data_IF_409004002073
#
_entry.id   IF_409004002073
#
_cell.length_a   1.000
_cell.length_b   1.000
_cell.length_c   1.000
_cell.angle_alpha   90.00
_cell.angle_beta   90.00
_cell.angle_gamma   90.00
#
_symmetry.space_group_name_H-M   'P 1'
#
loop_
_entity.id
_entity.type
_entity.pdbx_description
1 polymer ?
#
# COMPACT_ATOMS: atom_id res chain seq x y z
N UNK A 1 -4.17 -3.77 8.15
CA UNK A 1 -4.19 -2.77 8.60
C UNK A 1 -5.64 -1.95 8.11
N UNK A 2 -6.19 -2.13 9.58
CA UNK A 2 -7.80 -0.98 9.19
C UNK A 2 -7.30 0.25 8.86
N UNK A 3 -7.57 1.15 8.29
CA UNK A 3 -7.92 2.45 8.15
C UNK A 3 -8.40 2.89 8.39
N UNK A 4 -9.90 2.73 8.70
CA UNK A 4 -10.99 2.91 9.65
C UNK A 4 -12.13 2.04 9.40
N UNK A 5 -13.18 2.34 10.07
CA UNK A 5 -14.08 0.81 10.10
C UNK A 5 -14.78 0.25 9.04
N UNK A 6 -14.29 0.61 7.73
CA UNK A 6 -14.83 -0.16 6.73
C UNK A 6 -13.79 -0.10 5.63
N UNK A 7 -12.85 0.10 5.65
CA UNK A 7 -11.67 -0.13 5.03
C UNK A 7 -10.37 -0.71 5.76
N UNK A 8 -9.71 -1.47 5.05
CA UNK A 8 -8.91 -2.39 5.10
C UNK A 8 -7.53 -2.23 3.46
N UNK A 9 -6.48 -2.62 4.11
CA UNK A 9 -5.51 -2.50 3.57
C UNK A 9 -4.80 -4.19 3.89
N UNK A 10 -4.55 -4.94 2.75
CA UNK A 10 -4.19 -6.26 3.05
C UNK A 10 -2.86 -6.79 2.13
N UNK A 11 -1.95 -7.04 2.46
CA UNK A 11 -0.23 -7.32 1.73
C UNK A 11 0.10 -8.60 1.52
N UNK A 12 0.57 -9.19 0.49
CA UNK A 12 0.26 -10.28 -0.24
C UNK A 12 1.80 -10.56 0.19
N UNK A 13 1.82 -11.92 0.11
CA UNK A 13 3.07 -12.84 0.11
C UNK A 13 3.91 -12.56 -1.29
N UNK A 14 3.45 -12.21 -2.53
CA UNK A 14 3.76 -12.32 -3.71
C UNK A 14 3.58 -10.77 -4.32
N UNK A 15 3.57 -9.47 -2.87
CA UNK A 15 4.21 -8.17 -3.16
C UNK A 15 3.25 -7.41 -3.68
N UNK A 16 1.55 -7.63 -3.52
CA UNK A 16 0.60 -6.66 -3.77
C UNK A 16 0.13 -6.28 -3.00
N UNK A 17 -0.47 -5.33 -2.70
CA UNK A 17 -1.57 -4.56 -1.30
C UNK A 17 -2.43 -4.21 -2.42
N UNK A 18 -3.44 -4.91 -1.64
CA UNK A 18 -5.12 -5.28 -2.22
C UNK A 18 -5.82 -4.06 -0.79
N UNK A 19 -6.65 -3.38 -1.32
CA UNK A 19 -7.55 -2.84 -0.32
C UNK A 19 -9.22 -2.71 -0.84
N UNK A 20 -9.70 -3.24 0.57
CA UNK A 20 -11.03 -3.55 0.06
C UNK A 20 -11.97 -2.59 1.49
N UNK A 21 -13.61 -2.36 0.62
CA UNK A 21 -14.52 -2.24 1.65
C UNK A 21 -14.99 -3.39 2.00
N UNK A 22 -14.76 -3.50 3.62
CA UNK A 22 -15.56 -5.09 4.34
C UNK A 22 -17.23 -5.48 3.68
N UNK A 23 -17.60 -4.34 3.09
CA UNK A 23 -18.95 -5.07 2.52
C UNK A 23 -18.90 -5.70 1.25
N UNK A 24 -17.78 -5.56 0.45
CA UNK A 24 -17.34 -5.84 -1.13
C UNK A 24 -15.99 -6.86 -0.91
N UNK A 25 -16.27 -8.18 -2.06
CA UNK A 25 -15.29 -8.94 -1.85
C UNK A 25 -14.35 -8.76 -2.69
N UNK A 26 -14.47 -7.17 -3.48
CA UNK A 26 -13.65 -7.08 -4.41
C UNK A 26 -12.80 -5.89 -4.20
N UNK A 27 -11.53 -5.97 -4.58
CA UNK A 27 -10.66 -4.78 -3.79
C UNK A 27 -11.32 -3.28 -5.03
N UNK A 28 -11.10 -2.35 -4.06
CA UNK A 28 -11.36 -1.41 -4.76
C UNK A 28 -9.72 -0.70 -5.44
N UNK A 29 -8.74 -1.09 -5.05
CA UNK A 29 -7.64 -0.37 -5.36
C UNK A 29 -6.52 -1.66 -5.41
N UNK A 30 -5.29 -1.66 -6.13
CA UNK A 30 -4.14 -2.62 -5.98
C UNK A 30 -2.90 -1.64 -6.33
N UNK A 31 -2.32 -2.32 -5.56
CA UNK A 31 -0.42 -1.72 -5.59
C UNK A 31 0.85 -2.66 -5.54
N UNK A 32 1.68 -3.04 -6.54
CA UNK A 32 2.08 -3.59 -6.93
C UNK A 32 4.05 -2.73 -6.25
N UNK A 33 4.70 -3.93 -5.17
CA UNK A 33 5.71 -3.43 -4.97
C UNK A 33 6.76 -3.86 -6.19
N UNK A 34 6.47 -4.65 -7.37
CA UNK A 34 7.41 -4.84 -8.30
C UNK A 34 8.31 -6.07 -8.43
N UNK A 35 8.81 -6.29 -6.97
CA UNK A 35 9.98 -7.05 -6.72
C UNK A 35 9.57 -8.63 -6.51
N UNK A 36 7.96 -9.10 -6.11
CA UNK A 36 7.33 -10.27 -5.88
C UNK A 36 7.96 -10.95 -4.99
N UNK A 37 8.08 -9.49 -3.35
CA UNK A 37 8.42 -10.19 -2.11
C UNK A 37 7.48 -9.99 -1.00
N UNK A 38 7.26 -10.74 -0.19
CA UNK A 38 6.25 -10.18 0.78
C UNK A 38 6.09 -8.94 1.74
N UNK A 39 4.66 -7.99 1.42
CA UNK A 39 4.73 -7.16 1.98
C UNK A 39 4.76 -7.20 3.47
N UNK A 40 5.89 -6.32 4.16
CA UNK A 40 6.19 -6.81 5.67
C UNK A 40 5.09 -5.66 6.32
N UNK A 41 4.88 -4.38 5.78
CA UNK A 41 4.00 -3.74 6.94
C UNK A 41 3.48 -2.80 5.61
N UNK A 42 2.12 -2.20 6.37
CA UNK A 42 1.23 -1.17 5.68
C UNK A 42 0.69 -0.40 6.80
N UNK A 43 0.92 1.04 6.62
CA UNK A 43 0.95 1.75 7.18
C UNK A 43 -0.24 2.95 7.14
N UNK A 44 -0.98 3.61 7.68
CA UNK A 44 -1.72 5.19 6.98
C UNK A 44 -1.16 6.32 7.71
N UNK A 45 -0.99 7.25 7.00
CA UNK A 45 -0.53 8.73 7.61
C UNK A 45 -1.22 8.97 8.22
N UNK A 46 -0.94 9.21 9.70
CA UNK A 46 -2.03 10.08 10.67
C UNK A 46 -2.72 10.95 10.51
N UNK A 47 -2.02 12.25 9.56
CA UNK A 47 -2.34 13.39 9.68
C UNK A 47 -3.50 13.74 8.37
N UNK A 48 -3.07 13.03 7.19
CA UNK A 48 -3.27 12.86 6.27
C UNK A 48 -3.59 11.16 5.54
N UNK A 49 -4.86 10.52 5.44
CA UNK A 49 -5.10 9.21 5.18
C UNK A 49 -4.96 9.12 4.22
N UNK A 50 -4.90 10.03 3.07
CA UNK A 50 -4.40 9.07 1.92
C UNK A 50 -3.38 8.80 1.20
N UNK A 51 -2.25 8.98 2.07
CA UNK A 51 -0.82 8.62 1.86
C UNK A 51 -0.95 7.34 2.91
N UNK A 52 -0.61 6.49 1.81
CA UNK A 52 -0.19 4.95 2.54
C UNK A 52 1.57 4.79 2.18
N UNK A 53 1.97 4.15 3.72
CA UNK A 53 3.30 3.22 3.72
C UNK A 53 3.26 2.19 3.47
N UNK A 54 3.95 1.07 2.56
CA UNK A 54 3.99 0.02 2.54
C UNK A 54 5.33 -0.52 1.89
N UNK A 55 5.75 -1.76 3.25
CA UNK A 55 7.14 -1.63 3.12
C UNK A 55 7.44 -3.75 2.44
N UNK A 56 8.34 -4.13 1.89
CA UNK A 56 8.94 -5.11 1.67
C UNK A 56 10.60 -5.27 1.90
N UNK A 57 11.35 -6.49 1.43
CA UNK A 57 12.58 -6.52 2.39
C UNK A 57 13.40 -5.68 1.09
N UNK A 58 13.07 -4.99 0.32
CA UNK A 58 14.21 -4.38 -0.96
C UNK A 58 13.77 -2.49 -0.94
N UNK A 59 12.09 -2.51 -0.95
CA UNK A 59 11.75 -1.11 -0.75
C UNK A 59 10.87 -0.35 0.23
N UNK A 60 10.78 0.33 0.54
CA UNK A 60 9.76 1.69 1.41
C UNK A 60 9.22 2.10 0.51
N UNK A 61 8.00 2.43 0.25
CA UNK A 61 7.41 3.34 -0.82
C UNK A 61 6.04 4.19 0.09
N UNK A 62 5.81 5.42 -0.50
CA UNK A 62 4.75 6.40 0.17
C UNK A 62 4.16 6.52 -1.11
N UNK A 63 2.98 6.65 -0.67
CA UNK A 63 1.63 6.96 -2.22
C UNK A 63 0.80 7.05 -1.59
N UNK A 64 -0.29 8.13 -2.52
CA UNK A 64 -1.63 8.37 -2.31
C UNK A 64 -2.94 7.48 -2.96
N UNK A 65 -3.94 6.86 -2.32
CA UNK A 65 -4.22 6.14 -2.71
C UNK A 65 -5.55 6.37 -3.49
N UNK A 66 -5.83 7.99 -4.26
CA UNK A 66 -6.61 8.46 -4.67
C UNK A 66 -6.43 8.65 -6.02
N UNK A 67 -4.74 8.39 -6.13
CA UNK A 67 -3.80 8.97 -7.42
C UNK A 67 -3.79 7.36 -8.40
N UNK A 68 -4.52 7.41 -9.39
CA UNK A 68 -3.99 6.04 -10.31
C UNK A 68 -2.83 6.09 -11.03
N UNK A 69 -2.16 7.17 -11.19
CA UNK A 69 -0.77 7.39 -11.41
C UNK A 69 -0.20 8.62 -11.51
N UNK A 70 0.35 8.64 -10.39
CA UNK A 70 1.94 9.72 -10.46
C UNK A 70 3.05 9.08 -9.63
N UNK A 71 4.11 7.90 -10.12
CA UNK A 71 5.54 8.45 -9.41
C UNK A 71 5.75 9.50 -8.62
N UNK A 72 5.60 9.21 -7.43
CA UNK A 72 6.50 10.57 -6.71
C UNK A 72 8.21 8.97 -7.09
N UNK A 73 8.80 9.62 -7.84
CA UNK A 73 10.21 8.98 -8.10
C UNK A 73 11.17 9.52 -7.36
N UNK A 74 10.99 9.97 -6.12
CA UNK A 74 11.42 10.35 -4.85
C UNK A 74 11.43 9.94 -3.47
N UNK A 75 9.98 9.11 -3.50
CA UNK A 75 9.82 8.80 -2.27
C UNK A 75 9.78 7.18 -1.94
N UNK A 76 11.04 6.84 -2.48
CA UNK A 76 10.85 5.15 -2.18
C UNK A 76 12.26 5.01 -1.50
N UNK A 77 12.25 4.45 -0.53
CA UNK A 77 13.89 4.41 -0.16
C UNK A 77 14.13 2.80 -0.34
N UNK A 78 15.14 2.42 -0.93
CA UNK A 78 15.69 1.20 -1.88
C UNK A 78 16.45 0.98 -0.42
N UNK A 79 16.66 -0.65 0.23
CA UNK A 79 17.25 -1.19 1.31
C UNK A 79 18.45 -2.23 -0.10
N UNK A 80 19.77 -1.79 0.30
CA UNK A 80 20.89 -2.22 -0.51
C UNK A 80 21.61 -3.02 0.82
#
# INVERSE_FOLDING_TARGET
KFKDALNIAVGTSTGQILMFDIRSNKPYFIKDHNYNLPIKRIDFHALNDDYVLSIDKKICKIWNRHTVNRRILKDSIKFH
#
